data_IF_880071821578
#
_entry.id   IF_880071821578
#
_cell.length_a   1.000
_cell.length_b   1.000
_cell.length_c   1.000
_cell.angle_alpha   90.00
_cell.angle_beta   90.00
_cell.angle_gamma   90.00
#
_symmetry.space_group_name_H-M   'P 1'
#
loop_
_entity.id
_entity.type
_entity.pdbx_description
1 polymer ?
#
# COMPACT_ATOMS: atom_id res chain seq x y z
N UNK A 1 -8.30 22.47 10.40
CA UNK A 1 -6.79 23.03 9.48
C UNK A 1 -6.98 22.39 7.71
N UNK A 2 -7.27 21.43 8.02
CA UNK A 2 -6.71 21.01 6.89
C UNK A 2 -7.68 20.26 5.67
N UNK A 3 -9.08 20.25 5.86
CA UNK A 3 -10.21 19.52 5.28
C UNK A 3 -10.66 20.38 3.90
N UNK A 4 -9.63 21.46 3.61
CA UNK A 4 -10.38 22.12 2.35
C UNK A 4 -8.95 22.43 1.72
N UNK A 5 -8.25 21.27 1.71
CA UNK A 5 -6.87 21.53 1.06
C UNK A 5 -7.33 20.46 0.24
N UNK A 6 -6.84 20.60 -0.97
CA UNK A 6 -7.10 19.78 -2.57
C UNK A 6 -5.54 19.25 -2.79
N UNK A 7 -5.80 17.48 -2.87
CA UNK A 7 -4.33 16.80 -3.05
C UNK A 7 -3.77 16.93 -4.68
N UNK A 8 -2.49 17.32 -4.24
CA UNK A 8 -2.02 17.45 -5.99
C UNK A 8 -2.52 16.27 -6.75
N UNK A 9 -2.56 16.85 -8.04
CA UNK A 9 -2.06 15.53 -8.99
C UNK A 9 -1.10 14.76 -8.99
N UNK A 10 -0.66 13.53 -9.34
CA UNK A 10 0.37 13.18 -9.68
C UNK A 10 1.34 13.36 -10.24
N UNK A 11 2.64 13.26 -9.75
CA UNK A 11 3.47 13.47 -10.84
C UNK A 11 4.18 12.58 -12.14
N UNK A 12 4.44 13.19 -13.40
CA UNK A 12 4.50 12.80 -14.75
C UNK A 12 5.46 11.81 -14.30
N UNK A 13 5.72 10.44 -15.19
CA UNK A 13 6.74 9.88 -14.96
C UNK A 13 8.05 10.45 -16.00
N UNK A 14 9.44 10.95 -15.14
CA UNK A 14 10.16 11.12 -16.05
C UNK A 14 10.64 10.93 -17.55
N UNK A 15 10.36 11.99 -18.20
CA UNK A 15 11.02 11.43 -20.07
C UNK A 15 12.27 10.78 -20.20
N UNK A 16 13.20 11.23 -19.40
CA UNK A 16 14.37 10.41 -19.76
C UNK A 16 15.17 10.37 -18.36
N UNK A 17 15.54 9.28 -18.25
CA UNK A 17 16.66 9.11 -16.80
C UNK A 17 17.72 9.06 -17.60
N UNK A 18 18.63 10.07 -16.61
CA UNK A 18 19.99 10.39 -17.29
C UNK A 18 21.31 8.86 -16.26
N UNK A 19 21.51 8.21 -17.12
CA UNK A 19 22.79 6.81 -16.29
C UNK A 19 24.09 7.39 -16.18
N UNK A 20 24.40 6.91 -15.02
CA UNK A 20 25.97 6.96 -15.02
C UNK A 20 26.98 6.99 -16.13
N UNK A 21 28.12 7.80 -16.31
CA UNK A 21 28.87 6.95 -17.08
C UNK A 21 29.88 5.93 -17.50
N UNK A 22 29.59 5.69 -15.66
CA UNK A 22 30.14 4.50 -16.03
C UNK A 22 29.48 3.95 -14.42
N UNK A 23 28.50 2.66 -14.49
CA UNK A 23 27.85 1.50 -14.00
C UNK A 23 28.82 1.53 -13.01
N UNK A 24 28.82 1.20 -11.86
CA UNK A 24 29.37 -0.01 -10.66
C UNK A 24 29.39 -1.28 -10.84
N UNK A 25 30.47 -2.24 -10.61
CA UNK A 25 30.28 -3.65 -10.40
C UNK A 25 29.07 -3.99 -9.12
N UNK A 26 27.60 -4.53 -9.99
CA UNK A 26 26.34 -5.17 -9.11
C UNK A 26 26.84 -6.67 -9.50
N UNK A 27 25.86 -7.11 -8.72
CA UNK A 27 25.76 -8.76 -7.95
C UNK A 27 24.72 -8.96 -8.83
N UNK A 28 24.40 -10.25 -8.55
CA UNK A 28 23.37 -11.25 -9.44
C UNK A 28 22.22 -11.26 -8.27
N UNK A 29 20.86 -11.13 -8.95
CA UNK A 29 19.96 -11.27 -8.10
C UNK A 29 19.89 -12.67 -7.32
N UNK A 30 20.44 -13.69 -8.12
CA UNK A 30 20.22 -15.43 -7.92
C UNK A 30 21.25 -15.27 -6.74
N UNK A 31 22.23 -14.39 -6.49
CA UNK A 31 22.91 -14.93 -5.65
C UNK A 31 23.12 -14.81 -4.32
N UNK A 32 21.90 -13.57 -4.26
CA UNK A 32 21.67 -13.22 -2.76
C UNK A 32 20.44 -14.46 -2.10
N UNK A 33 20.06 -15.51 -2.85
CA UNK A 33 19.14 -16.36 -2.30
C UNK A 33 18.42 -15.97 -0.93
N UNK A 34 17.21 -14.73 -1.41
CA UNK A 34 16.57 -14.12 -0.85
C UNK A 34 15.21 -15.48 0.03
N UNK A 35 15.06 -16.31 -0.98
CA UNK A 35 13.67 -17.09 -0.44
C UNK A 35 14.62 -18.53 0.06
N UNK A 36 15.59 -18.38 0.42
CA UNK A 36 16.47 -19.56 1.31
C UNK A 36 16.10 -19.81 2.08
N UNK A 37 15.70 -18.41 3.04
CA UNK A 37 15.15 -18.86 4.96
C UNK A 37 13.87 -18.72 4.41
N UNK A 38 12.94 -18.80 3.58
CA UNK A 38 11.53 -18.91 3.53
C UNK A 38 11.14 -20.49 3.94
N UNK A 39 11.92 -21.38 3.34
CA UNK A 39 12.02 -23.38 2.52
C UNK A 39 11.10 -22.98 1.91
N UNK A 40 9.73 -23.44 2.06
CA UNK A 40 8.61 -23.60 0.91
C UNK A 40 8.04 -22.69 0.45
N UNK A 41 8.12 -21.63 1.88
CA UNK A 41 6.72 -20.13 1.30
C UNK A 41 7.47 -19.34 0.45
N UNK A 42 8.54 -19.64 -0.58
CA UNK A 42 8.77 -18.43 -1.15
C UNK A 42 7.89 -18.94 -2.77
N UNK A 43 7.94 -20.48 -2.59
CA UNK A 43 7.10 -20.70 -4.20
C UNK A 43 5.85 -20.09 -3.90
N UNK A 44 5.02 -20.71 -2.58
CA UNK A 44 3.85 -20.12 -2.30
C UNK A 44 3.51 -18.69 -2.15
N UNK A 45 4.31 -17.84 -1.88
CA UNK A 45 4.42 -16.19 -2.13
C UNK A 45 4.37 -15.93 -3.59
N UNK A 46 5.30 -16.57 -4.05
CA UNK A 46 5.62 -16.31 -5.74
C UNK A 46 4.07 -16.09 -6.25
N UNK A 47 2.94 -17.14 -5.82
CA UNK A 47 1.79 -17.36 -6.80
C UNK A 47 0.74 -16.84 -6.34
N UNK A 48 1.20 -15.94 -5.35
CA UNK A 48 0.14 -14.80 -4.96
C UNK A 48 0.74 -13.23 -5.23
N UNK A 49 1.91 -12.86 -5.16
CA UNK A 49 2.41 -11.98 -5.12
C UNK A 49 2.02 -11.16 -6.64
N UNK A 50 1.70 -9.84 -6.12
CA UNK A 50 1.26 -8.96 -7.51
C UNK A 50 2.44 -7.60 -7.30
N UNK A 51 3.52 -8.13 -8.21
CA UNK A 51 4.67 -7.15 -8.23
C UNK A 51 4.82 -6.46 -9.33
N UNK A 52 4.99 -4.75 -9.15
CA UNK A 52 5.25 -4.07 -11.00
C UNK A 52 4.07 -3.41 -10.51
N UNK A 53 4.32 -1.63 -10.91
CA UNK A 53 3.48 -0.66 -11.13
C UNK A 53 2.29 -1.45 -12.80
N UNK A 54 3.00 -2.08 -13.25
CA UNK A 54 1.29 -2.10 -14.52
C UNK A 54 0.46 -3.38 -13.88
N UNK A 55 1.01 -4.06 -12.97
CA UNK A 55 0.28 -5.19 -12.36
C UNK A 55 -0.63 -4.17 -11.26
N UNK A 56 -0.42 -3.37 -10.56
CA UNK A 56 -1.02 -2.56 -9.89
C UNK A 56 -2.05 -1.22 -9.97
N UNK A 57 -1.35 -1.18 -10.93
CA UNK A 57 -2.21 -0.25 -12.10
C UNK A 57 -3.79 -1.15 -12.38
N UNK A 58 -3.88 -2.16 -13.05
CA UNK A 58 -4.76 -3.27 -13.57
C UNK A 58 -5.31 -3.67 -12.02
N UNK A 59 -4.81 -3.91 -11.13
CA UNK A 59 -5.53 -3.97 -9.99
C UNK A 59 -6.27 -3.26 -9.54
N UNK A 60 -6.01 -2.08 -9.45
CA UNK A 60 -6.25 -0.33 -8.94
C UNK A 60 -8.05 -0.82 -9.95
N UNK A 61 -7.11 -0.82 -11.18
CA UNK A 61 -8.80 -0.23 -12.29
C UNK A 61 -9.81 -1.50 -12.10
N UNK A 62 -9.38 -2.86 -11.75
CA UNK A 62 -10.24 -4.05 -11.85
C UNK A 62 -11.14 -3.35 -10.44
N UNK A 63 -10.57 -2.86 -9.37
CA UNK A 63 -11.36 -2.95 -8.45
C UNK A 63 -12.10 -1.84 -8.22
N UNK A 64 -11.62 -0.42 -8.87
CA UNK A 64 -12.83 0.77 -9.38
C UNK A 64 -13.76 0.46 -10.54
N UNK A 65 -13.63 -0.64 -11.04
CA UNK A 65 -14.70 -0.98 -12.21
C UNK A 65 -15.59 -2.18 -11.53
N UNK A 66 -15.35 -2.48 -10.35
CA UNK A 66 -16.60 -3.69 -9.69
C UNK A 66 -16.90 -3.25 -8.70
N UNK A 67 -15.31 -3.92 -7.56
CA UNK A 67 -15.77 -4.17 -6.20
C UNK A 67 -15.86 -3.36 -5.30
N UNK A 68 -15.47 -1.65 -5.85
CA UNK A 68 -15.40 -0.50 -4.84
C UNK A 68 -17.07 -0.17 -4.53
N UNK A 69 -18.16 -0.96 -5.74
CA UNK A 69 -19.68 -0.43 -6.05
C UNK A 69 -19.85 -1.18 -4.10
N UNK A 70 -19.81 -2.06 -3.50
CA UNK A 70 -19.88 -2.67 -2.59
C UNK A 70 -18.72 -3.03 -1.66
N UNK A 71 -17.92 -2.27 -1.54
CA UNK A 71 -16.62 -2.00 -0.52
C UNK A 71 -16.89 -1.93 0.69
N UNK A 72 -18.12 -0.54 0.98
CA UNK A 72 -18.18 -0.40 2.41
C UNK A 72 -19.21 -1.59 2.86
N UNK A 73 -19.92 -1.98 2.23
CA UNK A 73 -20.91 -3.36 2.65
C UNK A 73 -20.55 -5.25 2.97
N UNK A 74 -19.23 -5.20 2.21
CA UNK A 74 -18.40 -6.16 1.93
C UNK A 74 -17.75 -6.42 2.15
N UNK A 75 -16.38 -5.45 2.51
CA UNK A 75 -14.87 -5.47 3.16
C UNK A 75 -14.63 -6.54 4.46
N UNK A 76 -15.53 -6.38 5.39
CA UNK A 76 -15.21 -6.99 6.27
C UNK A 76 -15.65 -8.51 6.29
N UNK A 77 -15.89 -8.86 5.38
CA UNK A 77 -16.03 -10.43 5.12
C UNK A 77 -15.14 -11.53 4.07
N UNK A 78 -13.82 -11.84 5.12
CA UNK A 78 -12.79 -12.17 4.59
C UNK A 78 -12.66 -13.26 3.90
N UNK A 79 -13.99 -13.72 3.19
CA UNK A 79 -14.03 -14.66 1.74
C UNK A 79 -14.42 -14.05 0.84
N UNK A 80 -14.33 -13.05 0.84
CA UNK A 80 -15.02 -12.43 -0.54
C UNK A 80 -13.99 -11.84 -1.02
N UNK A 81 -13.58 -11.59 -2.53
CA UNK A 81 -12.70 -10.54 -3.09
C UNK A 81 -13.52 -8.97 -3.10
N UNK A 82 -13.48 -8.51 -1.64
CA UNK A 82 -14.32 -7.06 -1.97
C UNK A 82 -13.49 -6.25 -1.46
N UNK A 83 -12.10 -6.28 -0.80
CA UNK A 83 -10.76 -5.25 -0.90
C UNK A 83 -10.12 -5.22 -2.41
N UNK A 84 -8.98 -3.41 -2.27
CA UNK A 84 -8.13 -3.54 -3.47
C UNK A 84 -7.13 -4.56 -3.68
N UNK A 85 -6.90 -4.99 -2.60
CA UNK A 85 -5.59 -5.93 -2.59
C UNK A 85 -4.03 -5.03 -2.76
N UNK A 86 -4.44 -3.58 -2.59
CA UNK A 86 -3.44 -2.59 -3.07
C UNK A 86 -1.99 -2.71 -2.24
N UNK A 87 -2.49 -3.22 -0.81
CA UNK A 87 -1.11 -3.20 0.17
C UNK A 87 -0.13 -2.95 -0.23
N UNK A 88 0.49 -4.33 -0.75
CA UNK A 88 1.57 -4.53 -1.17
C UNK A 88 2.49 -3.81 -1.96
N UNK A 89 1.47 -3.45 -2.78
CA UNK A 89 2.28 -2.24 -4.07
C UNK A 89 1.91 -0.78 -3.65
N UNK A 90 1.06 -0.74 -2.73
CA UNK A 90 1.29 0.59 -1.97
C UNK A 90 2.75 0.66 -0.62
N UNK A 91 3.13 -0.26 -0.45
CA UNK A 91 4.11 -0.92 0.36
C UNK A 91 5.64 -0.45 0.07
N UNK A 92 5.78 -0.99 -1.57
CA UNK A 92 7.18 -0.87 -2.51
C UNK A 92 6.65 0.59 -3.20
N UNK A 93 6.09 1.37 -3.06
CA UNK A 93 5.53 2.36 -3.58
C UNK A 93 4.95 2.01 -5.44
N UNK A 94 5.12 1.28 -5.88
CA UNK A 94 4.22 0.65 -7.22
C UNK A 94 3.51 1.07 -7.54
N UNK A 95 2.80 1.83 -6.94
CA UNK A 95 1.55 3.02 -7.03
C UNK A 95 1.70 3.83 -6.24
N UNK A 96 1.43 5.49 -6.86
CA UNK A 96 1.58 6.17 -5.89
C UNK A 96 0.22 6.61 -5.09
N UNK A 97 0.19 6.80 -3.92
CA UNK A 97 -1.24 7.15 -3.17
C UNK A 97 -2.12 8.31 -3.67
N UNK A 98 -1.51 9.39 -4.22
CA UNK A 98 -2.10 10.32 -5.44
C UNK A 98 -2.54 9.38 -6.47
N UNK A 99 -2.13 8.69 -7.04
CA UNK A 99 -2.95 8.24 -8.35
C UNK A 99 -4.21 7.55 -7.64
N UNK A 100 -3.90 6.65 -6.84
CA UNK A 100 -4.98 6.28 -6.29
C UNK A 100 -6.18 6.66 -5.74
N UNK A 101 -5.59 8.13 -4.98
CA UNK A 101 -7.21 8.80 -4.46
C UNK A 101 -7.65 9.64 -5.61
N UNK A 102 -6.92 10.12 -6.72
CA UNK A 102 -7.58 10.71 -7.93
C UNK A 102 -8.94 9.89 -9.21
N UNK A 103 -8.12 8.23 -8.76
CA UNK A 103 -9.11 7.83 -9.18
C UNK A 103 -10.08 7.31 -8.63
N UNK A 104 -10.13 7.15 -7.53
CA UNK A 104 -11.09 6.88 -6.84
C UNK A 104 -12.06 8.25 -6.62
N UNK A 105 -11.67 9.19 -6.43
CA UNK A 105 -12.37 10.50 -6.46
C UNK A 105 -13.05 10.45 -7.66
N UNK A 106 -12.44 10.17 -9.15
CA UNK A 106 -13.73 10.09 -10.34
C UNK A 106 -14.09 8.86 -9.91
N UNK A 107 -14.31 7.87 -9.45
CA UNK A 107 -15.23 6.72 -9.36
C UNK A 107 -16.26 7.57 -8.22
N UNK A 108 -15.87 8.07 -7.36
CA UNK A 108 -17.17 8.53 -6.26
C UNK A 108 -18.08 9.74 -7.19
N UNK A 109 -17.31 10.76 -7.98
CA UNK A 109 -17.92 11.39 -9.00
C UNK A 109 -19.00 11.14 -9.72
N UNK A 110 -18.69 9.40 -10.23
CA UNK A 110 -19.24 8.52 -11.28
C UNK A 110 -20.16 7.98 -10.33
N UNK A 111 -20.32 7.99 -8.76
CA UNK A 111 -21.56 7.12 -8.05
C UNK A 111 -21.26 5.88 -7.44
N UNK A 112 -19.93 5.76 -7.68
CA UNK A 112 -19.08 4.65 -7.28
C UNK A 112 -19.48 4.61 -5.70
N UNK A 113 -20.74 3.58 -4.54
CA UNK A 113 -21.18 3.98 -3.72
C UNK A 113 -20.26 3.36 -2.07
N UNK A 114 -18.89 2.90 -2.87
CA UNK A 114 -18.09 2.53 -1.56
C UNK A 114 -16.51 3.50 -1.72
N UNK A 115 -16.63 4.24 -2.80
CA UNK A 115 -15.65 5.24 -3.27
C UNK A 115 -15.10 5.89 -1.75
N UNK A 116 -16.54 6.80 -1.56
CA UNK A 116 -15.57 7.57 -0.48
C UNK A 116 -15.09 6.63 1.22
N UNK A 117 -15.90 5.39 1.07
CA UNK A 117 -15.10 4.87 1.82
C UNK A 117 -13.67 4.15 1.40
N UNK A 118 -13.70 3.98 0.49
CA UNK A 118 -12.29 3.35 0.06
C UNK A 118 -11.12 4.75 0.31
N UNK A 119 -11.48 5.54 0.28
CA UNK A 119 -10.88 6.95 0.16
C UNK A 119 -10.61 6.83 1.70
N UNK A 120 -11.06 6.66 2.60
CA UNK A 120 -10.93 7.21 3.83
C UNK A 120 -10.33 5.87 4.61
N UNK A 121 -9.68 4.67 3.71
CA UNK A 121 -8.78 3.50 4.38
C UNK A 121 -7.55 3.96 3.32
N UNK A 122 -7.27 4.90 2.48
CA UNK A 122 -6.26 5.42 2.28
C UNK A 122 -5.62 6.64 2.82
N UNK A 123 -6.43 7.36 3.64
CA UNK A 123 -6.47 8.34 4.93
C UNK A 123 -5.42 7.80 5.72
N UNK A 124 -6.52 6.61 6.31
CA UNK A 124 -5.94 5.62 7.05
C UNK A 124 -4.17 5.52 7.11
N UNK A 125 -3.66 5.24 6.23
CA UNK A 125 -2.53 5.16 5.39
C UNK A 125 -1.26 6.28 5.79
N UNK A 126 -2.08 7.34 5.45
CA UNK A 126 -1.74 8.52 5.50
C UNK A 126 -1.52 8.50 6.99
N UNK A 127 -2.49 8.88 7.95
CA UNK A 127 -2.81 8.97 9.53
C UNK A 127 -1.41 7.88 9.89
N UNK A 128 -1.14 6.59 9.80
CA UNK A 128 -0.34 5.74 10.31
C UNK A 128 1.21 6.48 9.76
N UNK A 129 1.34 7.19 8.45
CA UNK A 129 2.34 7.90 8.43
C UNK A 129 2.61 8.92 9.47
N UNK A 130 1.83 10.03 9.19
CA UNK A 130 1.59 10.69 10.38
C UNK A 130 1.95 10.41 11.63
N UNK A 131 1.50 9.12 12.08
CA UNK A 131 2.09 9.05 13.32
C UNK A 131 2.87 8.61 13.63
N UNK A 132 3.58 7.96 12.43
CA UNK A 132 5.27 7.39 12.94
C UNK A 132 6.02 8.69 13.18
N UNK A 133 5.64 9.85 11.87
CA UNK A 133 6.56 10.83 12.03
C UNK A 133 6.34 11.89 13.27
N UNK A 134 5.06 11.72 13.96
CA UNK A 134 5.11 12.94 15.02
C UNK A 134 5.89 11.80 16.31
N UNK A 135 5.66 10.76 16.37
CA UNK A 135 5.91 9.40 17.55
C UNK A 135 7.17 8.85 17.17
N UNK A 136 8.02 9.35 16.49
CA UNK A 136 8.71 8.02 16.12
C UNK A 136 9.34 6.80 17.17
N UNK A 137 8.98 7.02 18.41
CA UNK A 137 9.84 5.89 19.40
C UNK A 137 8.56 4.62 18.63
N UNK A 138 7.21 4.90 18.61
CA UNK A 138 6.05 4.26 17.97
C UNK A 138 6.54 2.52 17.17
N UNK A 139 7.41 3.00 16.40
CA UNK A 139 8.13 1.61 15.80
C UNK A 139 9.45 1.04 16.38
N UNK A 140 9.39 0.80 17.89
CA UNK A 140 10.02 0.33 18.44
C UNK A 140 10.02 0.39 20.47
N UNK A 141 9.14 0.91 20.43
CA UNK A 141 8.13 0.92 21.81
C UNK A 141 6.24 1.00 21.58
N UNK A 142 6.21 0.62 22.97
CA UNK A 142 4.52 1.02 23.18
C UNK A 142 4.14 2.21 23.09
N UNK A 143 3.35 2.42 22.16
CA UNK A 143 2.86 4.47 22.19
C UNK A 143 2.51 4.59 23.53
N UNK A 144 1.96 3.55 24.55
CA UNK A 144 1.46 4.15 25.78
C UNK A 144 2.71 3.68 26.17
N UNK A 145 3.50 4.45 27.19
CA UNK A 145 4.28 3.71 28.23
C UNK A 145 3.75 2.92 29.46
N UNK A 146 2.93 3.36 29.91
CA UNK A 146 2.17 2.50 30.81
C UNK A 146 2.06 0.96 30.18
N UNK A 147 2.84 0.43 29.16
CA UNK A 147 1.65 -1.06 28.74
C UNK A 147 3.48 -1.55 28.56
N UNK A 148 4.68 -0.95 28.86
CA UNK A 148 5.45 -1.41 29.26
C UNK A 148 5.70 -2.56 30.73
N UNK A 149 5.00 -2.36 31.15
CA UNK A 149 5.05 -3.09 32.20
C UNK A 149 4.26 -4.67 32.49
N UNK A 150 3.01 -4.18 31.40
CA UNK A 150 2.22 -5.37 30.75
C UNK A 150 2.54 -6.84 31.21
N UNK A 151 2.62 -7.71 32.39
CA UNK A 151 2.93 -8.65 32.31
C UNK A 151 2.75 -9.62 31.05
N UNK A 152 3.45 -9.55 30.06
CA UNK A 152 2.81 -10.77 29.18
C UNK A 152 3.79 -12.39 29.60
N UNK A 153 2.64 -12.94 29.08
CA UNK A 153 3.04 -14.95 29.56
C UNK A 153 4.06 -14.87 29.03
N UNK A 154 4.91 -15.50 29.56
CA UNK A 154 6.51 -16.36 28.98
C UNK A 154 6.37 -17.50 28.67
N UNK A 155 5.43 -18.20 28.95
CA UNK A 155 4.90 -19.63 28.90
C UNK A 155 4.74 -19.83 27.75
#
# INVERSE_FOLDING_TARGET
AVQGRDVPAPDKAPATLRPPERWPAGDRLEDWRLGAAMNRGAAVLAAHACVGEDRAATRLAAFLDGPVQDYKARRDYPAEPATSRLSENLAWGEIGPRTIWHAAQRALAEGAKGAEHFLKELVWREFAYHLVYHTPRITEANWRPDWDAFPWSTA
#
